data_IF_885507318628
#
_entry.id   IF_885507318628
#
_cell.length_a   1.000
_cell.length_b   1.000
_cell.length_c   1.000
_cell.angle_alpha   90.00
_cell.angle_beta   90.00
_cell.angle_gamma   90.00
#
_symmetry.space_group_name_H-M   'P 1'
#
loop_
_entity.id
_entity.type
_entity.pdbx_description
1 polymer ?
#
# COMPACT_ATOMS: atom_id res chain seq x y z
N UNK A 1 25.13 -30.82 28.52
CA UNK A 1 23.97 -29.55 28.31
C UNK A 1 23.95 -28.46 28.11
N UNK A 2 24.60 -27.80 27.12
CA UNK A 2 24.34 -26.53 27.16
C UNK A 2 23.49 -26.01 26.86
N UNK A 3 22.53 -24.64 28.27
CA UNK A 3 21.23 -24.59 28.01
C UNK A 3 21.61 -23.33 26.63
N UNK A 4 20.61 -23.58 25.39
CA UNK A 4 20.60 -23.01 24.13
C UNK A 4 19.51 -21.86 24.28
N UNK A 5 19.88 -20.35 24.64
CA UNK A 5 18.47 -19.65 24.72
C UNK A 5 18.39 -20.02 23.34
N UNK A 6 16.38 -20.27 23.59
CA UNK A 6 15.38 -20.28 22.34
C UNK A 6 15.62 -18.41 21.62
N UNK A 7 15.76 -18.84 20.57
CA UNK A 7 15.83 -17.37 19.65
C UNK A 7 14.72 -17.17 19.14
N UNK A 8 13.52 -16.47 19.49
CA UNK A 8 12.29 -16.40 18.97
C UNK A 8 12.49 -15.30 17.41
N UNK A 9 12.34 -16.20 16.09
CA UNK A 9 12.29 -15.61 15.05
C UNK A 9 11.63 -14.83 14.56
N UNK A 10 10.54 -15.43 14.67
CA UNK A 10 8.80 -14.54 14.26
C UNK A 10 8.29 -14.63 15.54
N UNK A 11 6.99 -13.90 15.86
CA UNK A 11 6.28 -13.80 16.82
C UNK A 11 4.86 -12.92 15.86
N UNK A 12 4.21 -13.71 16.21
CA UNK A 12 2.18 -12.65 15.96
C UNK A 12 2.44 -12.21 14.38
N UNK A 13 2.80 -13.39 13.93
CA UNK A 13 2.27 -13.19 12.19
C UNK A 13 0.63 -14.01 12.05
N UNK A 14 -0.07 -12.54 11.70
CA UNK A 14 -1.33 -12.55 11.45
C UNK A 14 -1.69 -12.47 9.81
N UNK A 15 -1.95 -13.09 8.69
CA UNK A 15 -1.47 -12.79 7.38
C UNK A 15 -2.46 -13.41 6.39
N UNK A 16 -3.62 -12.75 5.74
CA UNK A 16 -4.38 -13.22 4.92
C UNK A 16 -3.30 -13.31 3.55
N UNK A 17 -3.61 -14.22 2.63
CA UNK A 17 -3.54 -14.42 1.24
C UNK A 17 -4.83 -14.06 0.79
N UNK A 18 -5.62 -13.09 -0.89
CA UNK A 18 -6.32 -13.64 -1.70
C UNK A 18 -5.48 -14.28 -2.91
N UNK A 19 -7.02 -15.26 -3.36
CA UNK A 19 -6.65 -15.47 -4.89
C UNK A 19 -6.70 -14.25 -5.80
N UNK A 20 -6.03 -14.79 -6.75
CA UNK A 20 -5.64 -13.32 -7.48
C UNK A 20 -4.84 -12.46 -7.21
N UNK A 21 -3.78 -12.33 -5.86
CA UNK A 21 -3.01 -11.90 -5.28
C UNK A 21 -1.46 -12.31 -5.63
N UNK A 22 -0.64 -10.88 -5.88
CA UNK A 22 0.71 -10.73 -6.24
C UNK A 22 1.07 -10.23 -4.97
N UNK A 23 1.59 -10.80 -3.83
CA UNK A 23 2.07 -10.40 -2.07
C UNK A 23 3.40 -10.28 -2.17
N UNK A 24 4.14 -9.30 -1.88
CA UNK A 24 5.52 -9.05 -1.18
C UNK A 24 5.75 -9.22 0.09
N UNK A 25 6.72 -10.09 0.50
CA UNK A 25 7.25 -9.64 1.83
C UNK A 25 8.96 -9.13 1.82
N UNK A 26 8.67 -7.80 2.79
CA UNK A 26 9.85 -7.19 2.65
C UNK A 26 10.16 -6.74 4.08
N UNK A 27 11.59 -6.60 4.37
CA UNK A 27 12.44 -6.32 5.37
C UNK A 27 13.84 -6.64 5.86
N UNK A 28 14.20 -6.12 6.72
CA UNK A 28 15.91 -6.21 6.80
C UNK A 28 16.34 -7.63 6.26
N UNK A 29 17.61 -7.50 6.09
CA UNK A 29 18.13 -9.11 6.47
C UNK A 29 18.00 -9.55 8.16
N UNK A 30 17.78 -11.19 8.16
CA UNK A 30 17.60 -11.80 9.39
C UNK A 30 16.04 -11.60 9.88
N UNK A 31 15.45 -10.74 9.38
CA UNK A 31 14.09 -10.44 9.45
C UNK A 31 12.66 -11.56 9.71
N UNK A 32 13.03 -12.98 9.26
CA UNK A 32 12.61 -13.78 9.12
C UNK A 32 11.83 -13.77 8.26
N UNK A 33 12.13 -13.39 6.90
CA UNK A 33 11.09 -13.59 5.20
C UNK A 33 11.34 -14.93 5.40
N UNK A 34 12.48 -15.50 5.03
CA UNK A 34 12.46 -17.28 4.49
C UNK A 34 12.27 -17.84 5.51
N UNK A 35 12.41 -17.65 6.40
CA UNK A 35 11.51 -18.38 8.09
C UNK A 35 10.34 -18.76 7.77
N UNK A 36 9.40 -17.54 6.92
CA UNK A 36 7.86 -17.61 7.03
C UNK A 36 7.65 -17.92 5.75
N UNK A 37 8.74 -17.33 4.57
CA UNK A 37 8.13 -18.34 3.71
C UNK A 37 7.95 -19.78 3.55
N UNK A 38 8.91 -20.39 4.26
CA UNK A 38 8.98 -21.90 4.63
C UNK A 38 8.22 -22.90 5.00
N UNK A 39 7.56 -21.81 6.14
CA UNK A 39 6.16 -21.83 7.04
C UNK A 39 5.30 -21.78 5.97
N UNK A 40 4.90 -21.16 5.41
CA UNK A 40 3.79 -20.70 4.69
C UNK A 40 4.28 -21.87 3.42
N UNK A 41 5.27 -22.19 3.03
CA UNK A 41 4.95 -23.56 1.97
C UNK A 41 4.98 -24.84 2.47
N UNK A 42 5.35 -24.88 3.66
CA UNK A 42 4.86 -26.35 4.66
C UNK A 42 6.55 -26.76 4.41
N UNK A 43 7.29 -25.92 4.42
CA UNK A 43 8.61 -26.43 4.67
C UNK A 43 9.24 -26.83 5.68
N UNK A 44 8.34 -25.83 6.83
CA UNK A 44 8.66 -25.61 8.04
C UNK A 44 7.60 -25.64 9.24
N UNK A 45 7.75 -26.39 10.05
CA UNK A 45 6.07 -26.01 11.30
C UNK A 45 6.57 -25.09 12.10
N UNK A 46 5.21 -24.21 12.06
CA UNK A 46 5.85 -22.76 13.04
C UNK A 46 5.84 -23.71 14.34
N UNK A 47 6.37 -23.20 15.68
CA UNK A 47 6.38 -23.83 17.08
C UNK A 47 5.21 -23.55 17.86
N UNK A 48 4.29 -22.32 17.14
CA UNK A 48 3.16 -22.23 17.40
C UNK A 48 1.91 -21.34 16.31
N UNK A 49 0.88 -21.63 16.14
CA UNK A 49 -0.42 -21.19 15.26
C UNK A 49 -0.55 -22.35 14.25
N UNK A 50 -0.86 -21.77 13.10
CA UNK A 50 -1.28 -22.85 11.76
C UNK A 50 -1.08 -22.05 10.79
N UNK A 51 -1.07 -23.03 9.58
CA UNK A 51 -1.02 -22.02 8.49
C UNK A 51 -2.36 -22.83 7.84
N UNK A 52 -3.12 -21.76 7.19
CA UNK A 52 -4.74 -22.41 7.01
C UNK A 52 -4.38 -22.39 5.55
N UNK A 53 -5.45 -23.39 4.63
CA UNK A 53 -5.79 -23.32 2.91
C UNK A 53 -7.59 -23.30 2.87
N UNK A 54 -8.14 -21.74 2.72
CA UNK A 54 -9.46 -22.16 1.96
C UNK A 54 -10.28 -22.93 3.62
N UNK A 55 -9.58 -22.36 5.08
CA UNK A 55 -9.93 -22.62 6.08
C UNK A 55 -9.53 -23.93 6.94
N UNK A 56 -9.26 -24.67 6.13
CA UNK A 56 -8.42 -26.37 6.83
C UNK A 56 -6.82 -26.21 6.71
N UNK A 57 -6.41 -26.71 7.83
CA UNK A 57 -5.05 -26.57 8.08
C UNK A 57 -4.36 -27.03 6.59
N UNK A 58 -3.38 -26.62 5.91
CA UNK A 58 -2.45 -26.38 4.44
C UNK A 58 -2.10 -27.97 4.77
N UNK A 59 -1.68 -28.46 5.62
CA UNK A 59 -1.22 -30.40 5.39
C UNK A 59 -2.42 -31.21 4.69
N UNK A 60 -3.78 -30.76 5.61
CA UNK A 60 -4.70 -31.62 4.63
C UNK A 60 -5.30 -31.38 3.82
N UNK A 61 -5.48 -29.90 3.60
CA UNK A 61 -5.97 -29.20 2.21
C UNK A 61 -5.79 -29.89 0.89
N UNK A 62 -4.72 -30.28 1.02
CA UNK A 62 -4.75 -30.83 -0.81
C UNK A 62 -3.85 -30.55 -1.91
N UNK A 63 -3.40 -28.96 -1.26
CA UNK A 63 -3.31 -28.04 -2.14
C UNK A 63 -1.71 -27.82 -2.83
N UNK A 64 -1.85 -27.95 -4.10
CA UNK A 64 -0.94 -27.92 -5.28
C UNK A 64 0.06 -26.33 -4.46
N UNK A 65 1.29 -26.79 -3.68
CA UNK A 65 2.23 -25.66 -3.68
C UNK A 65 3.66 -25.57 -4.68
N UNK A 66 3.90 -24.73 -4.79
CA UNK A 66 5.35 -24.66 -5.69
C UNK A 66 6.13 -23.65 -5.13
N UNK A 67 7.45 -24.13 -5.20
CA UNK A 67 8.73 -22.98 -4.67
C UNK A 67 9.51 -23.05 -5.47
N UNK A 68 9.89 -21.39 -5.40
CA UNK A 68 11.07 -21.07 -6.49
C UNK A 68 11.96 -20.53 -5.41
N UNK A 69 13.73 -21.30 -5.70
CA UNK A 69 14.69 -20.81 -4.50
C UNK A 69 16.01 -20.24 -5.07
N UNK A 70 16.11 -19.19 -4.31
CA UNK A 70 17.00 -18.32 -4.16
C UNK A 70 18.35 -18.64 -5.31
N UNK A 71 18.86 -19.63 -4.73
CA UNK A 71 20.04 -20.60 -5.26
C UNK A 71 20.00 -21.22 -7.04
N UNK A 72 18.99 -20.79 -7.61
CA UNK A 72 18.85 -21.77 -8.91
C UNK A 72 17.76 -23.09 -8.23
N UNK A 73 18.32 -23.98 -7.61
CA UNK A 73 18.60 -25.45 -6.71
C UNK A 73 18.26 -26.38 -7.97
N UNK A 74 19.09 -26.51 -9.02
CA UNK A 74 19.24 -26.82 -10.01
C UNK A 74 19.99 -28.26 -10.05
N UNK A 75 19.52 -30.13 -10.69
CA UNK A 75 20.78 -30.81 -10.06
C UNK A 75 21.40 -30.39 -11.90
N UNK A 76 23.11 -30.38 -11.30
CA UNK A 76 23.87 -30.11 -12.14
C UNK A 76 24.24 -30.98 -13.39
N UNK A 77 23.72 -32.26 -12.90
CA UNK A 77 23.90 -33.89 -13.93
C UNK A 77 22.92 -33.81 -15.01
N UNK A 78 21.92 -32.94 -14.54
CA UNK A 78 20.50 -33.10 -15.55
C UNK A 78 20.33 -31.99 -16.32
N UNK A 79 19.74 -32.26 -17.28
CA UNK A 79 19.55 -31.41 -18.46
C UNK A 79 18.31 -30.55 -18.32
N UNK A 80 18.22 -29.63 -18.69
CA UNK A 80 17.14 -28.52 -18.28
C UNK A 80 15.63 -28.95 -18.26
N UNK A 81 15.24 -30.26 -19.40
CA UNK A 81 13.98 -30.63 -19.74
C UNK A 81 13.64 -31.81 -18.34
N UNK A 82 14.82 -32.63 -18.10
CA UNK A 82 14.99 -33.74 -16.97
C UNK A 82 15.19 -32.57 -15.72
N UNK A 83 15.91 -31.51 -15.42
CA UNK A 83 15.42 -30.99 -13.77
C UNK A 83 13.76 -30.18 -14.04
N UNK A 84 13.39 -29.73 -14.90
CA UNK A 84 11.83 -29.33 -15.12
C UNK A 84 10.91 -30.46 -14.50
N UNK A 85 10.98 -31.79 -15.70
CA UNK A 85 10.71 -33.16 -15.42
C UNK A 85 10.52 -33.72 -14.00
N UNK A 86 11.70 -33.54 -13.34
CA UNK A 86 11.63 -33.85 -11.83
C UNK A 86 10.16 -33.66 -10.95
N UNK A 87 9.84 -32.51 -11.20
CA UNK A 87 8.16 -32.55 -10.84
C UNK A 87 7.27 -32.90 -10.64
N UNK A 88 7.51 -33.62 -11.68
CA UNK A 88 6.18 -34.68 -12.50
C UNK A 88 6.71 -35.87 -12.03
N UNK A 89 7.36 -36.37 -12.07
CA UNK A 89 8.04 -37.50 -11.52
C UNK A 89 7.72 -38.01 -9.73
N UNK A 90 7.69 -36.75 -9.27
CA UNK A 90 7.25 -36.94 -7.85
C UNK A 90 5.68 -36.79 -7.61
N UNK A 91 4.78 -36.73 -8.95
CA UNK A 91 3.62 -36.87 -8.86
C UNK A 91 2.74 -37.71 -9.87
N UNK A 92 3.69 -38.99 -9.73
CA UNK A 92 3.66 -40.25 -10.91
C UNK A 92 3.66 -40.16 -12.30
N UNK A 93 3.88 -39.20 -12.73
CA UNK A 93 3.99 -38.68 -14.36
C UNK A 93 4.88 -38.92 -14.95
N UNK A 94 5.27 -39.24 -15.92
CA UNK A 94 6.38 -40.07 -16.84
C UNK A 94 6.35 -40.04 -17.74
N UNK A 95 7.06 -40.14 -18.61
CA UNK A 95 7.40 -40.85 -20.17
C UNK A 95 6.87 -39.39 -20.88
N UNK A 96 6.16 -39.86 -22.06
CA UNK A 96 5.78 -38.66 -23.17
C UNK A 96 5.03 -38.03 -22.54
N UNK A 97 4.33 -37.68 -21.86
CA UNK A 97 3.54 -36.64 -20.74
C UNK A 97 4.27 -35.85 -20.28
N UNK A 98 5.16 -36.22 -19.41
CA UNK A 98 5.86 -35.45 -18.53
C UNK A 98 6.70 -34.56 -19.32
N UNK A 99 7.51 -35.53 -20.51
CA UNK A 99 8.34 -34.56 -21.73
C UNK A 99 7.18 -33.48 -22.55
N UNK A 100 6.08 -33.97 -22.85
CA UNK A 100 5.32 -32.75 -23.76
C UNK A 100 5.11 -31.63 -22.29
N UNK A 101 4.76 -31.98 -21.23
CA UNK A 101 4.23 -30.86 -20.30
C UNK A 101 5.34 -30.07 -19.74
N UNK A 102 6.77 -30.88 -20.04
CA UNK A 102 7.75 -29.63 -19.59
C UNK A 102 8.68 -29.17 -20.47
N UNK A 103 8.46 -29.28 -21.90
CA UNK A 103 8.68 -28.49 -23.25
C UNK A 103 7.95 -27.28 -22.64
N UNK A 104 6.70 -27.40 -22.81
CA UNK A 104 5.47 -26.71 -22.81
C UNK A 104 5.96 -25.16 -21.97
N UNK A 105 6.71 -25.84 -20.73
CA UNK A 105 6.74 -24.77 -19.87
C UNK A 105 7.87 -24.25 -19.94
N UNK A 106 9.08 -24.68 -20.65
CA UNK A 106 10.37 -24.22 -21.08
C UNK A 106 10.15 -23.39 -22.19
N UNK A 107 9.18 -23.36 -23.21
CA UNK A 107 8.54 -22.95 -24.20
C UNK A 107 8.17 -21.36 -23.51
N UNK A 108 7.27 -21.70 -22.45
CA UNK A 108 6.70 -20.65 -21.19
C UNK A 108 7.27 -19.06 -21.09
N UNK A 109 8.71 -19.71 -20.44
CA UNK A 109 9.47 -19.48 -20.08
C UNK A 109 10.88 -18.79 -20.99
N UNK A 110 10.44 -18.73 -22.06
CA UNK A 110 11.25 -18.16 -23.07
C UNK A 110 12.87 -19.34 -23.44
N UNK A 111 12.82 -20.24 -23.04
CA UNK A 111 13.70 -21.39 -23.00
C UNK A 111 13.92 -22.41 -24.04
N UNK A 112 13.25 -21.93 -25.16
CA UNK A 112 12.97 -22.96 -26.73
C UNK A 112 14.62 -23.31 -27.31
N UNK A 113 14.73 -24.23 -27.23
CA UNK A 113 15.75 -24.86 -27.83
C UNK A 113 16.99 -25.04 -26.76
N UNK A 114 16.49 -25.17 -25.70
CA UNK A 114 17.98 -25.39 -24.54
C UNK A 114 17.67 -26.31 -23.80
N UNK A 115 16.34 -27.06 -24.32
CA UNK A 115 15.98 -28.51 -23.32
C UNK A 115 16.92 -29.47 -23.18
N UNK A 116 17.70 -29.41 -23.78
CA UNK A 116 19.06 -30.41 -23.69
C UNK A 116 20.08 -30.30 -23.04
N UNK A 117 20.02 -28.87 -22.77
CA UNK A 117 21.61 -28.21 -21.93
C UNK A 117 21.03 -28.02 -20.62
N UNK A 118 22.95 -28.17 -20.44
CA UNK A 118 22.88 -28.44 -18.95
C UNK A 118 23.17 -27.58 -18.12
N UNK A 119 22.64 -27.33 -16.90
CA UNK A 119 23.10 -25.63 -16.04
C UNK A 119 24.13 -25.14 -16.36
N UNK A 120 25.41 -25.85 -16.34
CA UNK A 120 26.95 -25.03 -16.72
C UNK A 120 26.75 -24.45 -17.90
N UNK A 121 26.01 -24.79 -18.50
CA UNK A 121 25.64 -24.09 -20.28
C UNK A 121 24.83 -23.18 -20.23
N UNK A 122 24.04 -22.70 -19.18
CA UNK A 122 23.20 -21.46 -19.00
C UNK A 122 23.29 -20.43 -18.09
N UNK A 123 23.43 -19.27 -18.57
CA UNK A 123 23.10 -18.03 -17.89
C UNK A 123 22.49 -18.06 -16.55
N UNK A 124 22.67 -17.32 -15.81
CA UNK A 124 22.12 -16.92 -14.04
C UNK A 124 20.54 -16.93 -14.46
N UNK A 125 20.23 -16.03 -15.66
CA UNK A 125 18.61 -15.60 -15.74
C UNK A 125 18.24 -16.96 -16.24
N UNK A 126 18.85 -17.83 -17.09
CA UNK A 126 18.15 -18.71 -17.91
C UNK A 126 18.45 -19.91 -17.23
N UNK A 127 19.11 -20.12 -16.18
CA UNK A 127 18.82 -21.41 -14.60
C UNK A 127 17.44 -20.53 -13.56
N UNK A 128 17.68 -19.56 -13.38
CA UNK A 128 16.86 -18.89 -12.84
C UNK A 128 15.29 -19.45 -13.14
N UNK A 129 14.89 -19.15 -14.52
CA UNK A 129 13.70 -19.21 -15.75
C UNK A 129 13.56 -21.42 -15.94
N UNK A 130 14.60 -21.92 -15.88
CA UNK A 130 14.78 -23.35 -15.52
C UNK A 130 13.65 -23.48 -14.25
N UNK A 131 14.34 -22.78 -13.02
CA UNK A 131 13.82 -22.95 -11.56
C UNK A 131 12.06 -22.56 -11.62
N UNK A 132 11.77 -21.79 -12.53
CA UNK A 132 9.99 -21.01 -12.58
C UNK A 132 9.54 -22.27 -13.58
N UNK A 133 10.08 -22.16 -14.36
CA UNK A 133 9.59 -23.68 -15.14
C UNK A 133 9.27 -24.98 -14.53
N UNK A 134 10.12 -25.55 -13.90
CA UNK A 134 10.04 -26.79 -12.75
C UNK A 134 9.33 -26.19 -11.90
N UNK A 135 9.11 -25.06 -11.25
CA UNK A 135 7.62 -24.82 -10.37
C UNK A 135 6.07 -24.77 -11.08
N UNK A 136 6.60 -24.23 -12.23
CA UNK A 136 5.19 -24.16 -12.87
C UNK A 136 4.18 -25.57 -13.38
N UNK A 137 5.57 -26.11 -13.70
CA UNK A 137 4.93 -27.96 -14.39
C UNK A 137 4.09 -28.82 -13.22
N UNK A 138 4.09 -27.95 -12.23
CA UNK A 138 3.10 -28.84 -11.35
C UNK A 138 1.69 -28.07 -11.71
N UNK A 139 1.76 -27.16 -12.14
CA UNK A 139 0.56 -26.45 -12.16
C UNK A 139 0.05 -26.09 -10.62
N UNK A 140 0.67 -24.95 -10.35
CA UNK A 140 0.43 -24.85 -8.57
C UNK A 140 -0.88 -24.00 -8.30
N UNK A 141 -1.42 -24.25 -7.50
CA UNK A 141 -2.38 -23.23 -7.19
C UNK A 141 -1.63 -21.53 -6.78
N UNK A 142 -0.57 -22.09 -5.64
CA UNK A 142 -0.01 -21.23 -4.97
C UNK A 142 1.61 -21.07 -4.96
N UNK A 143 2.50 -19.94 -5.80
CA UNK A 143 4.11 -19.78 -6.39
C UNK A 143 4.60 -19.35 -4.69
N UNK A 144 5.77 -19.83 -4.61
CA UNK A 144 6.43 -19.18 -3.39
C UNK A 144 7.62 -18.83 -3.74
N UNK A 145 8.72 -17.92 -3.72
CA UNK A 145 9.43 -17.13 -4.58
C UNK A 145 10.57 -16.71 -3.08
N UNK A 146 11.64 -16.69 -3.22
CA UNK A 146 12.61 -16.55 -1.74
C UNK A 146 13.72 -16.02 -2.90
N UNK A 147 13.88 -14.23 -2.91
CA UNK A 147 14.91 -13.65 -3.71
C UNK A 147 14.78 -14.14 -5.10
N UNK A 148 13.98 -14.40 -5.37
CA UNK A 148 14.47 -14.74 -7.10
C UNK A 148 15.06 -14.48 -8.41
N UNK A 149 15.49 -13.06 -7.91
CA UNK A 149 15.97 -12.15 -8.51
C UNK A 149 17.73 -11.26 -7.87
N UNK A 150 17.88 -11.69 -6.88
CA UNK A 150 18.95 -11.29 -6.07
C UNK A 150 20.29 -11.68 -6.59
N UNK A 151 20.47 -13.16 -7.42
CA UNK A 151 21.79 -14.18 -8.00
C UNK A 151 22.05 -13.47 -9.10
N UNK A 152 21.07 -12.72 -10.22
CA UNK A 152 21.10 -12.36 -11.18
C UNK A 152 21.64 -10.74 -11.46
N UNK A 153 22.63 -10.17 -12.94
CA UNK A 153 22.45 -9.30 -12.87
C UNK A 153 21.90 -7.95 -13.10
N UNK A 154 21.95 -6.81 -13.30
CA UNK A 154 20.52 -5.61 -13.56
C UNK A 154 19.79 -6.14 -14.32
N UNK A 155 20.54 -6.32 -15.83
CA UNK A 155 20.03 -6.21 -16.64
C UNK A 155 18.72 -7.60 -16.94
N UNK A 156 19.51 -8.58 -16.74
CA UNK A 156 18.93 -9.75 -16.48
C UNK A 156 17.76 -9.73 -15.69
N UNK A 157 17.52 -9.04 -14.55
CA UNK A 157 16.61 -9.04 -13.58
C UNK A 157 15.63 -8.54 -13.93
N UNK A 158 15.85 -7.15 -14.60
CA UNK A 158 15.10 -6.23 -15.13
C UNK A 158 14.00 -6.63 -16.33
N UNK A 159 14.82 -7.98 -16.85
CA UNK A 159 14.15 -8.55 -18.05
C UNK A 159 12.96 -9.87 -17.45
N UNK A 160 13.52 -10.23 -16.45
CA UNK A 160 12.83 -11.39 -15.88
C UNK A 160 11.91 -10.74 -15.26
N UNK A 161 12.10 -10.02 -14.56
CA UNK A 161 10.66 -8.93 -14.01
C UNK A 161 9.41 -8.49 -14.60
N UNK A 162 10.07 -8.25 -15.59
CA UNK A 162 9.00 -7.80 -17.17
C UNK A 162 8.55 -8.80 -17.54
N UNK A 163 8.97 -9.91 -17.86
CA UNK A 163 8.69 -11.43 -18.13
C UNK A 163 7.48 -11.86 -17.20
N UNK A 164 8.05 -12.06 -16.10
CA UNK A 164 6.84 -12.36 -15.03
C UNK A 164 5.75 -11.73 -14.69
N UNK A 165 5.66 -10.51 -14.58
CA UNK A 165 4.75 -9.25 -14.80
C UNK A 165 3.71 -9.65 -15.44
N UNK A 166 4.22 -9.57 -16.98
CA UNK A 166 3.39 -9.81 -18.25
C UNK A 166 2.61 -11.02 -18.13
N UNK A 167 3.86 -12.24 -17.89
CA UNK A 167 2.93 -14.05 -17.40
C UNK A 167 1.95 -13.70 -16.03
N UNK A 168 1.71 -12.81 -15.74
CA UNK A 168 1.03 -13.01 -14.35
C UNK A 168 -0.19 -11.89 -15.23
N UNK A 169 -0.32 -11.05 -15.88
CA UNK A 169 -1.11 -9.95 -16.21
C UNK A 169 -1.81 -10.54 -17.44
N UNK A 170 -1.11 -11.36 -18.46
CA UNK A 170 -1.79 -12.41 -19.39
C UNK A 170 -2.35 -13.56 -18.64
N UNK A 171 -2.93 -13.69 -17.16
CA UNK A 171 -2.81 -15.19 -16.91
C UNK A 171 -2.36 -16.53 -17.46
N UNK A 172 -0.97 -16.37 -18.02
CA UNK A 172 -0.46 -17.30 -18.46
C UNK A 172 -0.17 -18.40 -17.77
N UNK A 173 -0.07 -18.29 -16.76
CA UNK A 173 0.56 -18.93 -15.80
C UNK A 173 -0.96 -19.80 -15.06
N UNK A 174 -1.07 -21.04 -14.69
CA UNK A 174 -1.61 -21.79 -14.51
C UNK A 174 -1.70 -21.70 -12.60
N UNK A 175 -1.41 -20.67 -12.31
CA UNK A 175 -1.73 -20.19 -10.38
C UNK A 175 -2.55 -19.00 -10.34
N UNK A 176 -2.92 -18.97 -9.16
CA UNK A 176 -4.15 -18.14 -8.24
C UNK A 176 -3.25 -16.99 -7.64
N UNK A 177 -2.35 -17.55 -6.92
CA UNK A 177 -1.71 -16.23 -6.09
C UNK A 177 -0.08 -16.70 -5.85
N UNK A 178 0.57 -15.23 -6.08
CA UNK A 178 2.22 -15.40 -5.80
C UNK A 178 2.56 -14.67 -4.41
N UNK A 179 3.43 -15.36 -3.77
CA UNK A 179 3.91 -14.93 -2.77
C UNK A 179 5.36 -14.98 -2.20
N UNK A 180 5.90 -13.74 -2.36
CA UNK A 180 7.74 -13.50 -2.79
C UNK A 180 7.98 -12.94 -1.86
N UNK A 181 9.56 -13.14 -1.55
CA UNK A 181 10.66 -12.54 -0.46
C UNK A 181 11.15 -11.93 -1.38
N UNK A 182 11.59 -10.69 -1.19
CA UNK A 182 12.72 -9.38 -1.71
C UNK A 182 13.04 -8.69 -0.83
N UNK A 183 14.54 -7.97 -0.56
CA UNK A 183 14.67 -7.30 0.14
C UNK A 183 14.66 -5.48 -0.84
N UNK A 184 14.56 -5.99 -2.20
CA UNK A 184 14.76 -4.64 -2.98
C UNK A 184 13.23 -3.83 -3.19
N UNK A 185 13.01 -2.78 -2.19
CA UNK A 185 12.00 -2.30 -2.43
C UNK A 185 10.82 -1.67 -3.48
N UNK A 186 11.69 -1.45 -4.49
CA UNK A 186 11.21 -1.63 -6.18
C UNK A 186 10.40 -2.86 -6.96
N UNK A 187 11.55 -3.95 -6.93
CA UNK A 187 10.92 -5.08 -6.65
C UNK A 187 9.81 -5.54 -6.50
N UNK A 188 9.56 -5.15 -4.66
CA UNK A 188 7.86 -5.66 -4.84
C UNK A 188 6.83 -4.48 -5.08
N UNK A 189 7.53 -2.99 -5.37
CA UNK A 189 6.27 -2.20 -5.87
C UNK A 189 6.31 -2.30 -7.12
N UNK A 190 7.42 -2.89 -8.13
CA UNK A 190 6.59 -3.29 -8.88
C UNK A 190 5.81 -4.58 -9.70
N UNK A 191 5.66 -5.18 -8.98
CA UNK A 191 5.49 -6.82 -9.07
C UNK A 191 4.00 -6.84 -8.68
N UNK A 192 3.81 -6.51 -6.97
CA UNK A 192 2.97 -6.48 -5.80
C UNK A 192 1.83 -6.05 -6.05
N UNK A 193 0.43 -6.58 -5.69
CA UNK A 193 -0.49 -5.96 -5.77
C UNK A 193 -0.41 -5.17 -4.23
N UNK A 194 0.16 -6.05 -3.12
CA UNK A 194 0.45 -5.62 -1.41
C UNK A 194 1.79 -6.07 -1.11
N UNK A 195 2.41 -5.12 -0.37
CA UNK A 195 3.56 -5.28 0.52
C UNK A 195 3.54 -5.50 2.14
N UNK A 196 3.85 -6.80 2.56
CA UNK A 196 3.91 -7.24 4.07
C UNK A 196 5.33 -6.83 4.25
N UNK A 197 5.11 -5.99 5.62
CA UNK A 197 6.84 -5.22 5.77
C UNK A 197 7.34 -5.78 7.24
N UNK A 198 8.19 -6.88 7.29
CA UNK A 198 8.49 -7.62 8.69
C UNK A 198 9.26 -6.56 9.37
N UNK A 199 9.36 -6.52 10.66
CA UNK A 199 10.19 -5.82 11.76
C UNK A 199 11.45 -6.70 12.09
N UNK A 200 12.48 -6.33 13.03
CA UNK A 200 13.06 -7.41 13.12
C UNK A 200 13.41 -7.06 14.50
N UNK A 201 13.60 -8.45 14.82
CA UNK A 201 14.53 -9.12 16.34
C UNK A 201 12.58 -8.67 17.36
N UNK A 202 11.71 -9.36 17.63
CA UNK A 202 11.70 -10.62 16.27
C UNK A 202 11.17 -10.02 15.16
N UNK A 203 10.76 -11.12 14.67
CA UNK A 203 9.85 -10.67 12.85
C UNK A 203 8.92 -10.75 13.30
N UNK A 204 8.43 -9.27 13.12
CA UNK A 204 6.71 -9.42 12.98
C UNK A 204 6.05 -8.40 12.12
N UNK A 205 4.58 -8.72 11.74
CA UNK A 205 3.72 -7.98 11.00
C UNK A 205 3.89 -6.00 11.25
N UNK A 206 4.87 -5.78 10.95
CA UNK A 206 5.26 -4.25 11.10
C UNK A 206 4.04 -3.01 10.50
N UNK A 207 3.68 -3.61 8.88
CA UNK A 207 2.90 -2.95 7.80
C UNK A 207 2.59 -3.86 7.02
N UNK A 208 1.48 -3.42 6.39
CA UNK A 208 0.59 -4.10 5.79
C UNK A 208 0.30 -2.88 4.75
N UNK A 209 0.95 -2.75 3.23
CA UNK A 209 1.15 -1.77 2.55
C UNK A 209 0.28 -2.59 1.27
N UNK A 210 -1.17 -2.02 1.00
CA UNK A 210 -1.56 -1.87 -0.53
C UNK A 210 -0.52 -1.31 -1.43
N UNK A 211 -0.75 -1.24 -2.68
CA UNK A 211 0.19 -1.15 -3.98
C UNK A 211 -0.83 -0.48 -5.19
N UNK A 212 -1.51 0.45 -4.76
CA UNK A 212 -2.64 0.73 -5.85
C UNK A 212 -2.20 1.71 -7.14
N UNK A 213 -0.98 0.99 -7.69
CA UNK A 213 -0.61 1.44 -8.85
C UNK A 213 -1.20 0.45 -9.81
N UNK A 214 -1.70 1.48 -11.28
CA UNK A 214 -2.22 0.48 -12.28
C UNK A 214 -1.05 -0.41 -13.04
N UNK A 215 -1.20 -2.12 -13.61
CA UNK A 215 -0.16 -1.55 -14.18
C UNK A 215 -0.52 -1.92 -15.96
N UNK A 216 0.46 -1.97 -16.88
CA UNK A 216 1.83 -2.18 -16.08
C UNK A 216 2.44 -0.91 -15.61
N UNK A 217 3.34 -1.18 -14.88
CA UNK A 217 3.82 -0.12 -14.00
C UNK A 217 5.32 0.38 -14.84
N UNK A 218 5.39 1.65 -14.57
CA UNK A 218 6.42 2.53 -14.80
C UNK A 218 7.29 2.67 -13.79
N UNK A 219 9.01 2.92 -13.85
CA UNK A 219 9.54 3.10 -12.72
C UNK A 219 9.74 4.31 -12.44
N UNK A 220 9.71 5.26 -13.43
CA UNK A 220 10.13 6.36 -13.58
C UNK A 220 8.66 7.40 -13.28
N UNK A 221 7.37 6.83 -13.26
CA UNK A 221 6.73 7.74 -12.86
C UNK A 221 6.52 7.91 -11.25
N UNK A 222 6.19 9.49 -11.04
CA UNK A 222 6.30 9.96 -9.93
C UNK A 222 5.33 9.00 -8.81
N UNK A 223 4.34 8.71 -9.39
CA UNK A 223 3.78 7.44 -8.54
C UNK A 223 4.16 6.25 -7.81
N UNK A 224 5.03 5.70 -8.63
CA UNK A 224 5.81 4.74 -8.39
C UNK A 224 6.91 5.36 -7.46
N UNK A 225 7.38 6.27 -7.74
CA UNK A 225 8.43 6.92 -6.75
C UNK A 225 8.24 6.91 -5.22
N UNK A 226 7.06 7.65 -5.36
CA UNK A 226 6.54 8.11 -4.25
C UNK A 226 6.16 6.60 -3.31
N UNK A 227 5.70 5.66 -3.64
CA UNK A 227 5.16 4.46 -3.17
C UNK A 227 6.40 3.56 -2.77
N UNK A 228 7.68 3.69 -3.61
CA UNK A 228 9.19 3.38 -3.45
C UNK A 228 9.43 4.30 -1.89
N UNK A 229 9.61 5.54 -1.76
CA UNK A 229 9.81 6.10 -0.49
C UNK A 229 8.96 5.93 0.10
N UNK A 230 7.81 5.90 0.50
CA UNK A 230 6.83 4.92 1.17
C UNK A 230 7.15 4.00 1.97
N UNK A 231 7.31 3.01 1.19
CA UNK A 231 7.73 1.47 1.88
C UNK A 231 9.35 2.01 2.63
N UNK A 232 9.71 2.28 1.93
CA UNK A 232 11.33 2.56 2.36
C UNK A 232 11.57 3.75 4.15
N UNK A 233 10.83 4.84 3.91
CA UNK A 233 10.39 5.10 5.08
C UNK A 233 9.80 4.26 5.99
N UNK A 234 8.74 3.21 6.23
CA UNK A 234 8.07 2.48 6.84
C UNK A 234 8.83 1.27 7.21
N UNK A 235 10.07 0.84 6.86
CA UNK A 235 10.89 -0.10 6.75
C UNK A 235 12.50 0.71 7.46
N UNK A 236 12.35 2.05 7.62
CA UNK A 236 13.54 2.21 7.85
C UNK A 236 13.54 3.27 9.48
N UNK A 237 11.94 3.94 9.73
CA UNK A 237 11.36 4.04 11.15
C UNK A 237 10.83 3.54 12.33
N UNK A 238 10.61 3.31 13.64
CA UNK A 238 10.48 2.45 14.42
C UNK A 238 8.85 2.19 14.57
N UNK A 239 8.48 0.74 14.69
CA UNK A 239 7.17 0.65 14.28
C UNK A 239 6.14 1.55 15.29
N UNK A 240 6.29 2.13 15.78
CA UNK A 240 5.36 3.31 16.66
C UNK A 240 5.30 4.46 15.40
N UNK A 241 5.66 4.80 14.65
CA UNK A 241 6.14 5.70 13.82
C UNK A 241 5.18 5.12 12.39
N UNK A 242 4.67 3.91 12.42
CA UNK A 242 4.25 3.09 11.37
C UNK A 242 2.79 3.65 10.95
N UNK A 243 2.17 3.48 11.96
CA UNK A 243 0.83 3.74 12.02
C UNK A 243 -0.09 4.74 11.32
N UNK A 244 0.86 5.73 11.40
CA UNK A 244 1.00 7.61 10.84
C UNK A 244 1.77 7.14 9.40
N UNK A 245 2.65 6.18 8.92
CA UNK A 245 2.72 6.41 7.35
C UNK A 245 1.49 5.29 6.90
N UNK A 246 1.32 4.65 7.41
CA UNK A 246 -0.23 3.65 7.17
C UNK A 246 -1.36 4.68 6.66
N UNK A 247 -1.65 5.94 7.12
CA UNK A 247 -3.03 6.28 7.26
C UNK A 247 -2.80 7.15 5.57
N UNK A 248 -1.63 6.99 5.37
CA UNK A 248 -1.39 7.86 4.10
C UNK A 248 -2.68 7.63 2.72
N UNK A 249 -3.76 7.31 2.99
CA UNK A 249 -5.38 7.55 2.30
C UNK A 249 -4.73 9.16 1.56
N UNK A 250 -5.18 9.01 0.26
CA UNK A 250 -4.69 10.14 -0.59
C UNK A 250 -5.42 11.54 -0.04
N UNK A 251 -4.17 12.50 0.39
CA UNK A 251 -4.52 13.30 0.71
C UNK A 251 -5.85 14.20 -0.68
N UNK A 252 -7.05 14.59 0.12
CA UNK A 252 -7.95 15.53 -0.80
C UNK A 252 -7.22 16.79 -1.18
N UNK A 253 -7.50 17.23 -2.01
CA UNK A 253 -6.66 18.56 -2.00
C UNK A 253 -7.74 19.58 -1.87
N UNK A 254 -7.50 20.29 -0.26
CA UNK A 254 -8.31 21.10 -0.01
C UNK A 254 -8.34 22.42 -0.99
N UNK A 255 -9.63 22.54 -0.92
CA UNK A 255 -9.96 23.73 -1.84
C UNK A 255 -9.64 25.23 -0.94
N UNK A 256 -9.33 26.10 -1.82
CA UNK A 256 -8.74 27.29 -1.51
C UNK A 256 -9.66 28.26 -0.84
N UNK A 257 -10.41 28.08 0.33
CA UNK A 257 -11.94 28.65 0.67
C UNK A 257 -11.70 29.22 1.91
N UNK A 258 -12.22 30.24 2.32
CA UNK A 258 -12.19 31.02 3.76
C UNK A 258 -13.32 30.59 4.27
N UNK A 259 -13.02 29.83 5.86
CA UNK A 259 -14.73 29.67 6.70
C UNK A 259 -15.79 30.36 6.44
N UNK A 260 -15.56 31.67 6.81
CA UNK A 260 -16.64 33.37 6.47
C UNK A 260 -17.00 32.74 5.31
N UNK A 261 -16.48 32.90 4.15
CA UNK A 261 -17.20 32.43 2.54
C UNK A 261 -17.54 31.13 2.43
N UNK A 262 -17.52 29.85 3.35
CA UNK A 262 -18.60 28.77 3.20
C UNK A 262 -19.72 29.43 4.34
N UNK A 263 -19.46 29.50 5.08
CA UNK A 263 -20.75 30.00 5.98
C UNK A 263 -21.64 31.26 5.64
N UNK A 264 -21.01 31.92 4.46
CA UNK A 264 -22.42 33.04 3.56
C UNK A 264 -22.72 32.31 2.29
N UNK A 265 -21.91 31.31 2.00
CA UNK A 265 -22.69 30.47 1.02
C UNK A 265 -23.64 29.64 1.26
N UNK A 266 -23.15 28.76 2.48
CA UNK A 266 -24.74 27.92 3.34
C UNK A 266 -26.21 28.88 3.71
N UNK A 267 -25.81 30.23 4.32
CA UNK A 267 -26.79 30.76 4.85
C UNK A 267 -27.47 31.15 3.08
N UNK A 268 -26.47 31.97 2.61
CA UNK A 268 -27.77 32.40 1.22
C UNK A 268 -28.26 30.99 0.54
N UNK A 269 -27.58 30.17 0.01
CA UNK A 269 -27.87 28.92 -0.42
C UNK A 269 -29.32 28.74 0.94
N UNK A 270 -29.59 28.64 1.89
CA UNK A 270 -30.75 28.26 2.98
C UNK A 270 -31.69 29.25 2.46
N UNK A 271 -31.57 30.74 2.57
CA UNK A 271 -32.20 31.40 2.42
C UNK A 271 -33.47 31.38 1.10
N UNK A 272 -32.62 31.01 0.26
CA UNK A 272 -33.35 31.08 -1.29
C UNK A 272 -33.86 29.62 -1.80
N UNK A 273 -33.82 28.67 -0.19
CA UNK A 273 -35.37 27.35 -0.07
C UNK A 273 -34.20 26.25 -0.50
N UNK A 274 -32.73 26.28 -0.13
CA UNK A 274 -32.00 25.32 0.13
C UNK A 274 -31.66 24.51 -1.58
N UNK A 275 -32.14 25.20 -2.73
CA UNK A 275 -31.06 24.99 -4.03
C UNK A 275 -31.23 25.63 -4.61
N UNK A 276 -29.85 26.00 -5.70
CA UNK A 276 -29.91 27.16 -6.68
C UNK A 276 -28.84 26.60 -7.60
N UNK A 277 -28.85 27.00 -8.83
CA UNK A 277 -27.97 27.19 -9.62
C UNK A 277 -27.23 27.31 -9.54
N UNK A 278 -25.60 26.92 -10.00
CA UNK A 278 -23.91 27.15 -9.68
C UNK A 278 -23.97 28.91 -10.38
N UNK A 279 -24.50 28.99 -11.40
CA UNK A 279 -24.43 30.55 -12.41
C UNK A 279 -24.57 31.49 -11.54
N UNK A 280 -26.28 31.39 -10.99
CA UNK A 280 -27.11 32.28 -9.97
C UNK A 280 -26.11 32.55 -8.44
N UNK A 281 -25.45 31.61 -8.44
CA UNK A 281 -24.71 32.04 -6.86
C UNK A 281 -23.68 32.87 -7.30
N UNK A 282 -23.13 32.16 -8.23
CA UNK A 282 -21.67 33.25 -8.91
C UNK A 282 -22.34 34.80 -8.88
N UNK A 283 -23.21 34.89 -9.52
CA UNK A 283 -24.07 36.30 -9.93
C UNK A 283 -23.98 36.66 -8.96
N UNK A 284 -24.62 36.46 -7.70
CA UNK A 284 -25.27 36.62 -6.10
C UNK A 284 -24.55 37.06 -5.76
N UNK A 285 -23.03 36.30 -5.87
CA UNK A 285 -21.61 36.81 -4.80
C UNK A 285 -20.56 37.74 -5.49
N UNK A 286 -21.27 38.19 -6.92
CA UNK A 286 -20.22 39.01 -7.68
C UNK A 286 -19.06 38.38 -7.69
N UNK A 287 -18.89 37.08 -8.18
CA UNK A 287 -17.80 36.11 -8.21
C UNK A 287 -17.81 35.47 -9.86
N UNK A 288 -16.90 35.60 -10.70
CA UNK A 288 -16.98 34.65 -11.37
C UNK A 288 -16.84 32.86 -11.44
N UNK A 289 -17.30 32.11 -12.22
CA UNK A 289 -18.21 30.98 -11.91
C UNK A 289 -16.91 30.18 -11.98
N UNK A 290 -15.75 30.20 -12.25
CA UNK A 290 -14.70 29.45 -11.45
C UNK A 290 -14.14 29.95 -10.42
N UNK A 291 -14.87 30.92 -9.43
CA UNK A 291 -14.64 31.44 -8.55
C UNK A 291 -14.88 30.84 -7.20
N UNK A 292 -16.24 30.55 -7.65
CA UNK A 292 -17.48 29.97 -6.61
C UNK A 292 -16.92 28.42 -6.35
N UNK A 293 -16.38 28.02 -7.40
CA UNK A 293 -15.91 26.16 -7.43
C UNK A 293 -15.14 25.84 -6.13
N UNK A 294 -14.65 26.29 -5.95
CA UNK A 294 -13.17 26.04 -4.50
C UNK A 294 -14.26 26.33 -3.36
N UNK A 295 -15.13 26.89 -3.65
CA UNK A 295 -16.20 27.10 -1.98
C UNK A 295 -17.32 26.28 -2.27
N UNK A 296 -17.82 25.86 -3.36
CA UNK A 296 -18.65 24.45 -3.24
C UNK A 296 -18.04 23.73 -2.99
N UNK A 297 -16.61 23.34 -3.61
CA UNK A 297 -16.13 21.83 -3.59
C UNK A 297 -15.49 21.87 -1.55
N UNK A 298 -15.46 23.04 -1.03
CA UNK A 298 -15.16 22.96 0.25
C UNK A 298 -16.63 22.54 1.12
N UNK A 299 -18.09 23.01 0.65
CA UNK A 299 -18.82 22.92 1.36
C UNK A 299 -19.30 21.14 0.84
N UNK A 300 -18.84 20.71 -0.09
CA UNK A 300 -19.30 19.42 -0.68
C UNK A 300 -18.27 18.81 0.37
N UNK A 301 -16.77 18.89 1.00
CA UNK A 301 -15.86 18.25 1.85
C UNK A 301 -16.71 18.11 3.28
N UNK A 302 -17.08 19.60 3.50
CA UNK A 302 -17.71 19.29 4.87
C UNK A 302 -19.32 18.68 4.61
N UNK A 303 -19.64 18.10 3.59
CA UNK A 303 -20.75 17.53 3.69
C UNK A 303 -22.15 18.38 3.64
N UNK A 304 -21.92 19.90 4.18
CA UNK A 304 -22.72 20.74 3.91
C UNK A 304 -23.64 20.85 2.64
N UNK A 305 -23.25 20.31 1.54
CA UNK A 305 -24.04 20.82 0.40
C UNK A 305 -23.58 19.41 -0.74
N UNK A 306 -24.26 19.40 -1.48
CA UNK A 306 -24.22 18.60 -3.25
C UNK A 306 -24.58 19.21 -4.04
N UNK A 307 -23.77 18.66 -5.59
CA UNK A 307 -23.69 19.23 -6.70
C UNK A 307 -25.19 17.86 -7.03
N UNK A 308 -26.22 18.13 -8.08
CA UNK A 308 -27.24 17.28 -8.71
C UNK A 308 -27.31 18.43 -9.82
N UNK A 309 -27.09 17.70 -11.04
CA UNK A 309 -28.28 18.63 -12.59
C UNK A 309 -27.60 20.24 -12.60
N UNK A 310 -25.83 20.40 -12.09
CA UNK A 310 -25.67 22.13 -11.97
C UNK A 310 -25.89 22.86 -10.81
N UNK A 311 -27.45 22.17 -10.47
CA UNK A 311 -27.49 23.09 -9.31
C UNK A 311 -26.73 22.61 -8.01
N UNK A 312 -26.74 23.60 -6.92
CA UNK A 312 -25.85 23.22 -5.34
C UNK A 312 -27.25 23.41 -4.29
N UNK A 313 -26.94 21.77 -3.74
CA UNK A 313 -27.85 21.45 -2.57
C UNK A 313 -27.69 21.75 -1.70
N UNK A 314 -28.39 22.08 -0.08
CA UNK A 314 -27.98 22.16 0.85
C UNK A 314 -28.55 20.86 1.35
N UNK A 315 -27.53 20.07 2.25
CA UNK A 315 -27.81 18.96 2.63
C UNK A 315 -28.19 19.70 4.01
N UNK A 316 -28.73 18.28 4.90
CA UNK A 316 -29.53 18.69 6.46
C UNK A 316 -28.23 18.76 7.62
N UNK A 317 -27.29 18.48 7.05
CA UNK A 317 -26.10 19.19 7.85
C UNK A 317 -25.94 20.92 7.75
N UNK A 318 -25.40 21.20 6.18
CA UNK A 318 -25.45 21.99 5.97
C UNK A 318 -26.56 23.06 6.37
N UNK A 319 -28.36 22.59 6.22
CA UNK A 319 -29.00 23.61 7.28
C UNK A 319 -28.51 23.46 8.63
N UNK A 320 -28.46 22.65 9.27
CA UNK A 320 -28.14 22.92 10.82
C UNK A 320 -26.96 23.95 10.69
N UNK A 321 -25.86 23.71 10.26
CA UNK A 321 -24.94 24.61 9.95
C UNK A 321 -25.14 26.30 10.06
N UNK A 322 -26.04 26.74 8.77
CA UNK A 322 -26.31 27.72 8.49
C UNK A 322 -27.42 28.12 9.85
N UNK A 323 -28.28 27.33 10.54
CA UNK A 323 -28.97 28.47 11.44
C UNK A 323 -28.54 28.35 12.67
N UNK A 324 -27.36 27.39 13.16
CA UNK A 324 -26.81 27.68 14.36
C UNK A 324 -26.08 29.32 14.53
N UNK A 325 -25.72 29.37 15.98
CA UNK A 325 -25.28 30.31 16.43
C UNK A 325 -23.08 29.91 16.41
N UNK A 326 -22.69 31.33 16.34
CA UNK A 326 -21.35 31.17 16.27
C UNK A 326 -20.90 29.43 16.78
N UNK A 327 -21.59 29.55 18.05
CA UNK A 327 -20.20 28.63 19.18
C UNK A 327 -20.61 26.91 18.24
N UNK A 328 -22.01 27.07 18.10
CA UNK A 328 -22.68 25.65 17.63
C UNK A 328 -22.13 25.32 16.09
N UNK A 329 -21.86 26.50 15.24
CA UNK A 329 -21.22 26.57 13.95
C UNK A 329 -20.19 26.20 14.23
N UNK A 330 -19.24 26.25 15.15
CA UNK A 330 -18.08 26.03 15.21
C UNK A 330 -17.47 24.15 15.33
N UNK A 331 -18.69 23.72 16.63
CA UNK A 331 -18.58 22.64 16.88
C UNK A 331 -18.92 21.77 15.52
N UNK A 332 -20.12 21.65 15.11
CA UNK A 332 -20.41 21.15 13.77
C UNK A 332 -19.80 21.48 12.88
N UNK A 333 -18.44 22.34 12.61
CA UNK A 333 -17.57 22.47 11.60
C UNK A 333 -16.78 21.57 12.06
N UNK A 334 -16.24 21.29 13.69
CA UNK A 334 -14.94 20.29 13.70
C UNK A 334 -15.53 19.13 14.06
N UNK A 335 -16.86 18.51 14.57
CA UNK A 335 -17.23 17.17 14.02
C UNK A 335 -16.95 16.67 12.52
N UNK A 336 -17.85 17.77 11.37
CA UNK A 336 -17.21 17.56 10.40
C UNK A 336 -15.59 17.32 9.69
N UNK A 337 -15.24 18.25 10.49
CA UNK A 337 -13.39 18.74 9.70
C UNK A 337 -13.09 17.48 9.87
N UNK A 338 -13.08 16.58 11.53
CA UNK A 338 -12.29 15.55 11.80
C UNK A 338 -13.01 14.33 10.80
N UNK A 339 -14.25 14.52 10.40
CA UNK A 339 -14.57 13.46 10.12
C UNK A 339 -14.30 13.23 8.92
N UNK A 340 -14.22 14.14 8.01
CA UNK A 340 -14.03 14.19 6.26
C UNK A 340 -12.93 14.99 5.73
N UNK A 341 -12.14 15.05 6.76
CA UNK A 341 -10.86 15.94 6.31
C UNK A 341 -9.58 15.21 6.69
N UNK A 342 -8.95 14.13 6.39
CA UNK A 342 -7.78 13.56 6.97
C UNK A 342 -6.36 13.94 6.96
N UNK A 343 -6.24 15.65 6.48
CA UNK A 343 -5.22 16.25 6.96
C UNK A 343 -5.22 16.80 8.32
N UNK A 344 -6.50 17.48 8.28
CA UNK A 344 -7.07 18.05 10.32
C UNK A 344 -6.88 16.76 10.89
N UNK A 345 -7.55 15.84 11.15
CA UNK A 345 -7.64 14.28 11.73
C UNK A 345 -5.97 13.85 12.24
N UNK A 346 -4.77 14.40 11.09
CA UNK A 346 -3.89 13.39 11.14
C UNK A 346 -2.77 14.73 12.10
N UNK A 347 -3.05 16.15 11.77
CA UNK A 347 -2.81 16.81 12.44
C UNK A 347 -2.81 17.06 13.92
N UNK A 348 -4.33 16.56 13.87
CA UNK A 348 -4.91 16.79 15.61
C UNK A 348 -4.35 15.32 16.04
N UNK A 349 -4.11 14.16 15.61
CA UNK A 349 -3.58 12.93 16.13
C UNK A 349 -2.04 13.20 16.29
N UNK A 350 -1.00 13.51 15.46
CA UNK A 350 0.43 13.54 16.23
C UNK A 350 0.33 14.68 16.83
N UNK A 351 0.16 15.78 16.99
CA UNK A 351 -0.42 16.94 18.00
C UNK A 351 -0.87 16.18 19.66
N UNK A 352 -2.00 15.53 19.53
CA UNK A 352 -2.42 14.38 20.52
C UNK A 352 -1.12 13.50 21.48
N UNK A 353 -0.54 12.62 20.26
CA UNK A 353 0.51 11.47 20.55
C UNK A 353 2.09 12.20 20.80
N UNK A 354 2.30 13.79 20.61
CA UNK A 354 3.49 14.20 21.08
C UNK A 354 3.88 14.58 22.56
N UNK A 355 4.64 14.23 22.59
CA UNK A 355 4.86 14.48 24.27
C UNK A 355 5.29 16.04 25.10
N UNK A 356 5.56 16.85 23.87
CA UNK A 356 4.82 18.50 24.42
C UNK A 356 4.03 18.99 23.98
N UNK A 357 2.47 17.95 23.01
CA UNK A 357 1.51 18.52 21.92
C UNK A 357 1.75 19.52 21.27
N UNK A 358 3.04 19.54 20.69
CA UNK A 358 3.56 20.68 19.89
C UNK A 358 4.41 20.15 18.77
N UNK A 359 4.30 21.06 17.54
CA UNK A 359 5.39 20.06 16.28
C UNK A 359 5.48 21.57 15.23
N UNK A 360 6.35 21.19 15.02
CA UNK A 360 7.21 22.32 14.19
C UNK A 360 6.34 21.92 12.09
N UNK A 361 5.84 22.94 11.63
CA UNK A 361 4.95 22.82 10.38
C UNK A 361 5.94 21.95 9.28
N UNK A 362 7.15 22.46 9.62
CA UNK A 362 8.26 21.38 8.50
C UNK A 362 8.01 19.59 8.78
N UNK A 363 7.81 19.06 9.74
CA UNK A 363 6.91 18.15 9.85
C UNK A 363 5.90 17.18 8.79
N UNK A 364 4.85 18.44 8.80
CA UNK A 364 3.62 17.98 8.05
C UNK A 364 4.06 18.74 6.57
N UNK A 365 5.36 19.53 6.16
CA UNK A 365 5.36 20.07 4.94
C UNK A 365 6.21 18.59 4.06
N UNK A 366 6.94 18.08 5.44
CA UNK A 366 7.80 17.11 4.69
C UNK A 366 7.02 15.74 4.26
N UNK A 367 5.57 15.61 5.05
CA UNK A 367 4.74 14.78 4.96
C UNK A 367 3.78 15.25 3.51
N UNK A 368 3.64 15.95 3.44
CA UNK A 368 2.79 16.67 2.18
C UNK A 368 3.65 16.70 0.79
N UNK A 369 5.13 17.08 1.30
CA UNK A 369 5.50 16.75 -0.65
C UNK A 369 5.85 15.85 -0.86
N UNK A 370 5.24 14.85 -0.06
CA UNK A 370 5.33 13.22 -0.86
C UNK A 370 4.03 12.99 -1.97
N UNK A 371 3.26 14.14 -1.38
CA UNK A 371 1.88 14.09 -2.55
C UNK A 371 1.88 15.30 -3.38
N UNK A 372 2.52 16.42 -2.45
CA UNK A 372 2.24 17.77 -3.79
C UNK A 372 3.43 18.52 -3.93
N UNK A 373 3.62 19.24 -4.80
CA UNK A 373 4.81 20.02 -4.95
C UNK A 373 5.06 20.77 -3.61
N UNK A 374 6.12 21.69 -3.90
CA UNK A 374 6.33 22.09 -2.31
C UNK A 374 5.40 23.40 -2.12
N UNK A 375 4.65 24.08 -3.01
CA UNK A 375 4.45 25.04 -2.92
C UNK A 375 2.82 24.91 -2.55
N UNK A 376 2.37 23.67 -3.22
CA UNK A 376 1.29 23.03 -2.85
C UNK A 376 1.20 22.55 -1.69
N UNK A 377 2.13 21.97 -1.37
CA UNK A 377 2.13 21.52 0.39
C UNK A 377 2.00 22.70 1.29
N UNK A 378 2.40 23.79 1.15
CA UNK A 378 2.66 24.90 2.04
C UNK A 378 1.02 25.25 1.69
N UNK A 379 0.39 25.44 0.53
CA UNK A 379 -0.96 25.97 0.53
C UNK A 379 -1.63 24.71 1.39
N UNK A 380 -1.62 23.62 1.18
CA UNK A 380 -2.56 22.79 1.69
C UNK A 380 -2.51 22.87 3.36
N UNK A 381 -1.41 22.95 3.75
CA UNK A 381 -0.90 23.06 4.92
C UNK A 381 -1.39 24.39 6.09
N UNK A 382 -1.55 25.14 4.85
CA UNK A 382 -1.80 26.59 5.65
C UNK A 382 -3.23 26.85 5.49
N UNK A 383 -4.33 26.02 4.61
CA UNK A 383 -5.53 25.84 4.48
C UNK A 383 -5.98 25.20 6.00
N UNK A 384 -5.44 23.61 6.27
CA UNK A 384 -5.70 23.02 7.38
C UNK A 384 -5.60 23.83 8.64
N UNK A 385 -4.51 24.67 8.72
CA UNK A 385 -4.25 25.18 10.00
C UNK A 385 -5.56 26.45 10.28
N UNK A 386 -5.97 27.63 8.72
CA UNK A 386 -6.61 27.83 8.97
C UNK A 386 -8.24 27.50 9.79
N UNK A 387 -8.44 26.12 9.12
CA UNK A 387 -9.26 25.37 9.35
C UNK A 387 -9.84 24.51 10.58
N UNK A 388 -8.23 23.99 10.84
CA UNK A 388 -8.49 23.28 12.50
C UNK A 388 -8.38 24.97 13.39
N UNK A 389 -7.65 25.72 13.26
CA UNK A 389 -7.59 27.07 14.69
C UNK A 389 -9.47 27.44 14.38
N UNK A 390 -10.01 27.85 13.03
CA UNK A 390 -11.57 27.69 13.39
C UNK A 390 -12.22 26.65 14.38
N UNK A 391 -11.57 25.87 13.97
CA UNK A 391 -12.73 24.31 14.67
C UNK A 391 -11.98 24.37 16.24
N UNK A 392 -10.96 25.19 16.55
CA UNK A 392 -10.34 24.75 18.34
C UNK A 392 -9.84 23.61 18.48
N UNK A 393 -9.61 22.86 17.18
CA UNK A 393 -8.83 21.75 17.34
C UNK A 393 -7.04 21.66 17.61
N UNK A 394 -6.60 22.78 17.39
CA UNK A 394 -5.34 23.17 17.42
C UNK A 394 -4.64 24.55 17.12
N UNK A 395 -3.91 25.43 17.76
CA UNK A 395 -3.33 26.62 17.50
C UNK A 395 -2.17 26.25 16.84
N UNK A 396 -1.57 27.93 16.32
CA UNK A 396 -0.28 27.73 15.04
C UNK A 396 0.08 29.14 15.57
N UNK A 397 1.80 29.08 16.35
CA UNK A 397 2.49 30.08 16.43
C UNK A 397 3.23 30.36 15.18
N UNK A 398 2.98 31.38 14.81
CA UNK A 398 3.51 31.88 13.63
C UNK A 398 5.19 32.24 13.69
N UNK A 399 5.27 33.07 15.23
CA UNK A 399 6.85 33.07 15.25
C UNK A 399 7.83 31.96 15.10
N UNK A 400 7.22 31.02 15.32
CA UNK A 400 8.01 29.48 15.39
C UNK A 400 7.71 28.60 14.77
N UNK A 401 6.65 28.89 13.75
CA UNK A 401 6.29 27.89 13.01
C UNK A 401 5.43 26.38 13.46
N UNK A 402 4.84 26.51 14.85
CA UNK A 402 5.15 25.50 15.43
C UNK A 402 2.86 25.39 15.22
N UNK A 403 2.39 24.40 15.11
CA UNK A 403 1.23 23.97 15.47
C UNK A 403 1.06 23.30 17.09
N UNK A 404 0.41 23.53 17.66
CA UNK A 404 0.08 23.02 19.29
C UNK A 404 -1.44 22.22 19.69
N UNK A 405 -1.57 21.57 20.76
CA UNK A 405 -3.03 21.58 21.07
C UNK A 405 -2.83 22.61 22.35
N UNK A 406 -4.26 23.33 22.60
CA UNK A 406 -4.38 24.22 23.61
C UNK A 406 -4.75 23.28 24.63
N UNK A 407 -3.99 23.44 25.72
CA UNK A 407 -3.94 22.61 27.36
C UNK A 407 -5.66 23.18 28.20
N UNK A 408 -6.32 21.54 28.04
CA UNK A 408 -7.32 22.34 28.83
C UNK A 408 -7.88 23.01 29.77
N UNK A 409 -7.98 24.23 29.91
CA UNK A 409 -7.78 24.91 30.63
C UNK A 409 -8.89 24.41 31.63
N UNK A 410 -8.28 24.16 33.15
CA UNK A 410 -9.63 23.50 34.30
C UNK A 410 -10.33 24.84 34.39
N UNK A 411 -11.32 24.85 33.98
CA UNK A 411 -12.32 25.96 34.07
C UNK A 411 -12.84 25.33 36.08
N UNK A 412 -12.09 26.76 36.66
CA UNK A 412 -12.67 26.81 37.94
C UNK A 412 -13.72 26.31 38.23
N UNK A 413 -14.06 25.67 39.25
CA UNK A 413 -15.52 25.49 39.70
C UNK A 413 -16.22 26.30 40.15
#
# INVERSE_FOLDING_TARGET
MSGGKEIVVLEDINLQVHEGEFMSILGASGAGKSSLLRILADLAEPSQGEVLYHGAPLKTAGTKIAMVFQSFALFPWLSVVENVELGLKSCGITGDEARKKSVAMIDLVGLDGFEDAFPRELSGGMRQRVGIARALVLEPEVLFMDEPFSALDVLTADNLRSELANLWLEKKMPIKSIIFVTHNIEEAVFLSDRAIILSHNPGAVKADVPINLPLPRDKNAKEFQHMVDRIYAILTKPAKDVPFLLQQQRYQFLPHSKIGAIAGLMELVHDRGGRVDISVLASDLSMEVDEIFPLIEAAVFLEFGKITDGDFLITEKGKRFSDADTLRKKEIFKETALANIQLIKQITQVLSTSSKHRMHEDFFIDILQSHFTTEEAWHQLEIAIDWGRYAELFGYEYNRGELYLEEEQKRPE
#
